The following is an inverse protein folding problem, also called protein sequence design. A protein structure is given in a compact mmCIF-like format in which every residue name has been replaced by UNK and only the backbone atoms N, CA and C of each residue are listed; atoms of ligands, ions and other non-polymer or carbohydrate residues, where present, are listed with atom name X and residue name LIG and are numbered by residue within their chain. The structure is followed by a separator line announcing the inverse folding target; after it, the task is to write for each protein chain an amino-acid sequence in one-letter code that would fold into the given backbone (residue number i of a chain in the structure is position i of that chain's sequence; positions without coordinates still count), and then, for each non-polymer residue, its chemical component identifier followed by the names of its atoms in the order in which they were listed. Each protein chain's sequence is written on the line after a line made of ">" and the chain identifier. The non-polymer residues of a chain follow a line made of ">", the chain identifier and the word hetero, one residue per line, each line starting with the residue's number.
data_IF_022874586744
#
_entry.id   IF_022874586744
#
_cell.length_a   1.000
_cell.length_b   1.000
_cell.length_c   1.000
_cell.angle_alpha   90.00
_cell.angle_beta   90.00
_cell.angle_gamma   90.00
#
_symmetry.space_group_name_H-M   'P 1'
#
loop_
_entity.id
_entity.type
_entity.pdbx_description
1 polymer ?
#
# COMPACT_ATOMS: atom_id res chain seq x y z
N UNK A 1 1.72 10.54 13.69
CA UNK A 1 2.15 11.30 14.74
C UNK A 1 3.61 10.75 15.24
N UNK A 2 4.40 11.88 14.15
CA UNK A 2 5.91 12.26 14.36
C UNK A 2 6.32 12.70 16.04
N UNK A 3 6.83 12.65 16.89
CA UNK A 3 7.47 13.44 17.74
C UNK A 3 8.81 13.66 17.67
N UNK A 4 9.69 14.35 17.67
CA UNK A 4 11.65 14.44 17.87
C UNK A 4 11.24 15.23 19.20
N UNK A 5 12.12 14.61 19.85
CA UNK A 5 12.81 15.80 20.79
C UNK A 5 14.16 15.07 21.24
N UNK A 6 15.51 16.04 20.64
CA UNK A 6 16.45 16.30 21.19
C UNK A 6 16.17 17.81 22.47
N UNK A 7 17.09 17.89 23.69
CA UNK A 7 18.51 18.39 23.95
C UNK A 7 18.15 19.02 25.26
N UNK A 8 19.04 18.91 26.38
CA UNK A 8 19.83 20.17 26.45
C UNK A 8 21.39 20.25 26.70
N UNK A 9 22.17 20.80 26.38
CA UNK A 9 23.66 21.32 26.77
C UNK A 9 24.95 22.03 26.50
N UNK A 10 25.52 22.65 26.08
CA UNK A 10 25.54 23.99 26.82
C UNK A 10 26.08 25.37 25.54
N UNK A 11 26.19 26.45 26.18
CA UNK A 11 26.19 27.91 25.37
C UNK A 11 27.71 27.85 25.68
N UNK A 12 29.19 28.61 25.36
CA UNK A 12 28.53 30.20 24.83
C UNK A 12 29.70 30.78 24.01
N UNK A 13 29.10 31.46 23.08
CA UNK A 13 30.02 33.11 22.72
C UNK A 13 29.76 33.76 21.47
N UNK A 14 29.84 34.71 22.16
CA UNK A 14 29.46 36.51 21.70
C UNK A 14 29.48 36.54 20.11
N UNK A 15 28.62 37.18 19.74
CA UNK A 15 28.73 38.53 18.74
C UNK A 15 29.28 39.45 17.68
N UNK A 16 28.78 40.43 16.91
CA UNK A 16 27.91 40.93 16.71
C UNK A 16 27.71 41.02 15.22
N UNK A 17 26.31 41.68 14.65
CA UNK A 17 25.44 42.23 13.64
C UNK A 17 26.34 43.19 12.45
N UNK A 18 26.62 43.14 11.31
CA UNK A 18 26.24 44.42 10.29
C UNK A 18 25.40 44.40 9.44
N UNK A 19 24.67 45.19 9.51
CA UNK A 19 23.52 46.01 8.22
C UNK A 19 24.61 45.91 7.30
N UNK A 20 23.86 46.04 5.43
CA UNK A 20 24.14 46.93 4.57
C UNK A 20 23.00 46.92 4.39
N UNK A 21 22.03 47.52 3.63
CA UNK A 21 21.47 48.33 2.79
C UNK A 21 22.22 48.52 1.37
N UNK A 22 22.07 48.00 0.27
CA UNK A 22 21.76 48.96 -0.64
C UNK A 22 20.52 48.38 -2.33
N UNK A 23 20.45 49.56 -3.01
CA UNK A 23 19.22 49.52 -4.38
C UNK A 23 20.16 49.38 -5.05
N UNK A 24 19.24 48.83 -5.69
CA UNK A 24 19.22 49.09 -7.97
C UNK A 24 20.24 48.95 -8.20
N UNK A 25 19.99 48.48 -9.39
CA UNK A 25 19.89 49.03 -10.98
C UNK A 25 19.34 47.54 -12.02
N UNK A 26 18.94 47.61 -13.32
CA UNK A 26 18.83 46.65 -14.02
C UNK A 26 20.34 46.72 -14.89
N UNK A 27 19.76 45.68 -16.23
CA UNK A 27 20.56 45.40 -17.10
C UNK A 27 22.31 45.28 -17.34
N UNK A 28 22.78 44.14 -17.29
CA UNK A 28 23.43 44.08 -19.05
C UNK A 28 23.37 42.35 -19.06
N UNK A 29 23.28 42.26 -19.92
CA UNK A 29 23.09 40.29 -20.40
C UNK A 29 24.98 40.25 -21.32
N UNK A 30 25.94 39.37 -20.85
CA UNK A 30 26.63 38.55 -21.49
C UNK A 30 27.47 37.68 -20.43
N UNK A 31 27.31 36.58 -20.52
CA UNK A 31 28.25 35.45 -20.99
C UNK A 31 29.74 35.59 -19.78
N UNK A 32 29.90 33.87 -18.88
CA UNK A 32 31.18 33.77 -18.74
C UNK A 32 30.88 32.97 -17.61
N UNK A 33 31.42 31.25 -17.72
CA UNK A 33 31.55 30.23 -17.17
C UNK A 33 32.20 29.84 -15.81
N UNK A 34 31.57 28.69 -15.16
CA UNK A 34 32.12 28.62 -13.60
C UNK A 34 31.29 28.09 -13.08
N UNK A 35 30.58 26.37 -12.34
CA UNK A 35 31.41 25.75 -11.76
C UNK A 35 30.25 25.39 -10.87
N UNK A 36 29.82 24.15 -10.82
CA UNK A 36 28.88 23.24 -9.55
C UNK A 36 28.66 23.87 -8.51
N UNK A 37 27.03 23.49 -8.86
CA UNK A 37 26.42 22.72 -7.51
C UNK A 37 24.93 21.78 -8.08
N UNK A 38 25.37 20.65 -9.18
CA UNK A 38 23.84 20.05 -9.50
C UNK A 38 24.27 19.12 -8.18
N UNK A 39 22.89 19.74 -7.33
CA UNK A 39 22.39 18.66 -6.93
C UNK A 39 21.75 17.58 -7.66
N UNK A 40 22.28 16.68 -7.88
CA UNK A 40 21.55 15.36 -8.58
C UNK A 40 20.66 14.83 -7.72
N UNK A 41 19.51 15.51 -7.76
CA UNK A 41 18.05 14.57 -7.48
C UNK A 41 17.51 13.23 -8.38
N UNK A 42 18.08 12.29 -8.10
CA UNK A 42 17.69 11.57 -8.90
C UNK A 42 16.42 11.40 -10.21
N UNK A 43 16.62 11.14 -11.17
CA UNK A 43 15.39 11.65 -12.27
C UNK A 43 14.16 10.71 -11.86
N UNK A 44 13.17 11.74 -11.21
CA UNK A 44 11.83 11.34 -11.33
C UNK A 44 11.41 10.94 -12.96
N UNK A 45 11.22 10.20 -13.47
CA UNK A 45 11.18 10.16 -14.78
C UNK A 45 9.47 10.93 -14.92
N UNK A 46 9.96 11.38 -16.25
CA UNK A 46 8.79 12.60 -17.18
C UNK A 46 7.65 11.29 -17.12
N UNK A 47 6.56 12.05 -16.53
CA UNK A 47 5.18 11.49 -16.80
C UNK A 47 4.33 11.86 -18.23
N UNK A 48 4.08 10.48 -18.47
CA UNK A 48 3.57 10.95 -20.60
C UNK A 48 2.31 11.70 -20.37
N UNK A 49 1.54 11.68 -21.34
CA UNK A 49 0.39 12.64 -21.61
C UNK A 49 -1.17 11.89 -20.87
N UNK A 50 -1.28 11.00 -20.28
CA UNK A 50 -1.96 9.66 -20.07
C UNK A 50 -2.06 9.57 -18.34
N UNK A 51 -0.73 9.80 -18.20
CA UNK A 51 -0.19 9.77 -16.75
C UNK A 51 -0.44 11.20 -15.80
N UNK A 52 -0.29 12.03 -16.65
CA UNK A 52 0.13 13.42 -16.24
C UNK A 52 -1.93 13.69 -16.75
N UNK A 53 -2.80 13.95 -17.21
CA UNK A 53 -3.86 13.53 -17.27
C UNK A 53 -4.53 13.19 -15.62
N UNK A 54 -3.77 11.98 -15.28
CA UNK A 54 -4.60 11.20 -14.48
C UNK A 54 -4.21 12.25 -13.43
N UNK A 55 -3.34 12.87 -12.85
CA UNK A 55 -2.80 13.79 -11.37
C UNK A 55 -3.26 14.99 -12.24
N UNK A 56 -3.83 15.46 -13.29
CA UNK A 56 -4.96 16.79 -13.45
C UNK A 56 -5.72 16.94 -12.95
N UNK A 57 -6.42 15.49 -13.22
CA UNK A 57 -7.93 14.76 -12.54
C UNK A 57 -7.79 15.07 -10.95
N UNK A 58 -7.15 13.83 -10.68
CA UNK A 58 -6.96 13.88 -9.22
C UNK A 58 -6.63 15.13 -8.25
N UNK A 59 -5.60 16.06 -9.44
CA UNK A 59 -5.57 17.45 -8.12
C UNK A 59 -6.74 18.19 -8.41
N UNK A 60 -7.30 18.37 -9.36
CA UNK A 60 -8.92 19.22 -9.50
C UNK A 60 -9.94 19.12 -8.63
N UNK A 61 -9.86 17.72 -7.61
CA UNK A 61 -11.08 17.01 -6.92
C UNK A 61 -11.86 16.04 -7.60
N UNK A 62 -11.30 15.23 -8.86
CA UNK A 62 -12.08 14.64 -9.69
C UNK A 62 -12.26 13.30 -8.97
N UNK A 63 -13.32 12.56 -9.18
CA UNK A 63 -13.36 11.06 -8.77
C UNK A 63 -12.88 10.53 -10.01
N UNK A 64 -11.46 9.37 -9.71
CA UNK A 64 -11.23 8.73 -10.93
C UNK A 64 -10.46 7.28 -10.57
N UNK A 65 -10.77 6.94 -11.93
CA UNK A 65 -10.66 5.63 -11.78
C UNK A 65 -9.40 4.90 -13.46
N UNK A 66 -8.16 4.93 -12.44
CA UNK A 66 -6.63 4.42 -13.42
C UNK A 66 -6.89 3.00 -13.50
N UNK A 67 -6.94 2.96 -15.00
CA UNK A 67 -6.85 1.53 -15.78
C UNK A 67 -5.71 1.14 -16.28
N UNK A 68 -5.54 0.06 -16.88
CA UNK A 68 -4.16 0.00 -17.74
C UNK A 68 -3.99 -1.71 -17.98
N UNK A 69 -3.16 -2.10 -18.63
CA UNK A 69 -2.57 -3.67 -18.93
C UNK A 69 -1.92 -3.56 -17.75
N UNK A 70 -0.98 -4.84 -17.64
CA UNK A 70 0.26 -4.95 -16.59
C UNK A 70 1.76 -3.84 -17.87
N UNK A 71 2.32 -3.40 -16.57
CA UNK A 71 3.44 -2.97 -17.35
C UNK A 71 4.00 -1.33 -17.82
N UNK A 72 2.03 -0.91 -17.48
CA UNK A 72 1.30 0.38 -18.22
C UNK A 72 2.29 1.31 -16.86
N UNK A 73 2.61 1.37 -16.17
CA UNK A 73 3.21 2.42 -14.97
C UNK A 73 2.09 2.70 -13.63
N UNK A 74 0.48 1.98 -13.94
CA UNK A 74 -0.29 2.15 -12.72
C UNK A 74 0.13 2.26 -11.56
N UNK A 75 1.11 1.91 -10.98
CA UNK A 75 1.49 2.06 -9.62
C UNK A 75 2.42 3.18 -9.22
N UNK A 76 3.22 3.57 -10.42
CA UNK A 76 3.53 4.64 -10.22
C UNK A 76 3.32 6.02 -10.92
N UNK A 77 1.97 5.55 -11.62
CA UNK A 77 1.60 6.85 -11.68
C UNK A 77 0.13 7.58 -10.35
N UNK A 78 0.07 6.53 -9.46
CA UNK A 78 -0.67 6.45 -8.40
C UNK A 78 0.02 7.10 -6.86
N UNK A 79 1.45 6.49 -7.62
CA UNK A 79 2.76 7.28 -6.41
C UNK A 79 2.60 8.49 -6.65
N UNK A 80 2.70 8.95 -7.27
CA UNK A 80 2.28 10.64 -8.26
C UNK A 80 1.49 11.52 -7.56
N UNK A 81 -0.06 10.32 -7.73
CA UNK A 81 -1.04 11.27 -7.60
C UNK A 81 -1.47 11.37 -6.13
N UNK A 82 -0.66 9.97 -4.98
CA UNK A 82 -0.81 10.26 -3.79
C UNK A 82 0.03 11.61 -2.89
N UNK A 83 1.25 11.71 -3.87
CA UNK A 83 2.38 12.64 -2.95
C UNK A 83 1.73 13.76 -3.40
N UNK A 84 1.43 13.87 -4.85
CA UNK A 84 0.44 15.65 -5.26
C UNK A 84 -0.37 16.10 -4.02
N UNK A 85 -1.25 15.22 -4.10
CA UNK A 85 -2.63 14.90 -3.06
C UNK A 85 -2.05 15.43 -1.57
N UNK A 86 -1.03 14.36 -0.80
CA UNK A 86 -0.78 14.42 0.37
C UNK A 86 -0.16 16.25 0.59
N UNK A 87 0.80 16.61 0.01
CA UNK A 87 1.56 17.94 -0.13
C UNK A 87 0.27 18.91 -0.64
N UNK A 88 -0.87 18.59 -1.54
CA UNK A 88 -2.02 19.43 -1.35
C UNK A 88 -3.20 19.64 0.31
N UNK A 89 -3.23 18.25 0.56
CA UNK A 89 -4.33 18.21 1.57
C UNK A 89 -3.79 18.16 3.02
N UNK A 90 -2.37 17.63 3.04
CA UNK A 90 -1.70 17.55 4.08
C UNK A 90 -2.10 15.02 4.15
N UNK A 91 -1.12 14.86 5.00
CA UNK A 91 -1.15 13.20 5.15
C UNK A 91 -2.35 12.38 5.70
N UNK A 92 -2.58 13.29 6.81
CA UNK A 92 -3.69 12.26 7.19
C UNK A 92 -5.28 12.63 6.61
N UNK A 93 -5.42 13.52 5.53
CA UNK A 93 -6.46 13.83 4.61
C UNK A 93 -6.84 12.47 4.17
N UNK A 94 -5.33 12.10 3.19
CA UNK A 94 -5.39 11.29 2.44
C UNK A 94 -5.37 9.64 2.80
N UNK A 95 -6.55 9.06 2.72
CA UNK A 95 -6.65 8.01 3.10
C UNK A 95 -6.16 6.39 1.62
N UNK A 96 -4.78 6.05 2.01
CA UNK A 96 -3.85 5.09 1.21
C UNK A 96 -4.58 3.43 0.77
N UNK A 97 -5.28 2.82 0.33
CA UNK A 97 -5.72 1.80 0.57
C UNK A 97 -5.07 0.79 -0.52
N UNK A 98 -5.51 -0.52 -0.73
CA UNK A 98 -5.58 -1.58 -1.43
C UNK A 98 -6.31 -2.57 -0.80
N UNK A 99 -6.44 -3.29 -1.83
CA UNK A 99 -7.87 -5.01 -1.50
C UNK A 99 -7.30 -5.37 -0.71
N UNK A 100 -5.45 -5.82 -0.96
CA UNK A 100 -4.55 -7.18 -0.31
C UNK A 100 -3.54 -6.21 0.73
N UNK A 101 -3.36 -7.07 1.50
CA UNK A 101 -1.98 -6.37 2.68
C UNK A 101 -0.68 -5.96 1.57
N UNK A 102 -0.25 -7.18 0.81
CA UNK A 102 0.82 -6.46 -0.03
C UNK A 102 0.98 -5.41 -1.18
N UNK A 103 -0.42 -5.80 -1.33
CA UNK A 103 -0.47 -4.10 -2.27
C UNK A 103 0.00 -2.86 -1.72
N UNK A 104 -1.18 -2.97 -0.43
CA UNK A 104 -1.46 -1.84 0.45
C UNK A 104 0.33 -1.25 1.12
N UNK A 105 0.88 -2.38 1.25
CA UNK A 105 2.29 -2.47 2.07
C UNK A 105 2.48 -1.57 0.90
N UNK A 106 2.84 -2.19 -0.55
CA UNK A 106 3.56 -1.61 -1.75
C UNK A 106 3.52 0.15 -1.92
N UNK A 107 2.28 0.30 -1.67
CA UNK A 107 1.88 2.22 -2.04
C UNK A 107 2.01 2.54 -0.38
N UNK A 108 2.67 2.01 0.57
CA UNK A 108 2.42 2.57 1.84
C UNK A 108 1.19 2.98 2.59
N UNK A 109 0.43 2.33 2.40
CA UNK A 109 -0.86 2.52 2.92
C UNK A 109 -1.32 0.96 4.01
N UNK A 110 -2.80 0.90 3.97
CA UNK A 110 -2.60 -0.50 4.84
C UNK A 110 -4.77 -0.83 3.80
N UNK A 111 -4.66 -2.60 4.67
CA UNK A 111 -6.16 -2.34 3.33
C UNK A 111 -7.32 -1.73 3.70
N UNK A 112 -8.45 -1.68 2.57
CA UNK A 112 -9.12 -1.02 2.44
C UNK A 112 -10.38 -1.42 3.78
N UNK A 113 -10.83 -2.54 4.40
CA UNK A 113 -10.84 -3.31 5.43
C UNK A 113 -10.55 -2.73 6.88
N UNK A 114 -9.52 -2.66 6.63
CA UNK A 114 -9.02 -1.95 8.53
C UNK A 114 -8.92 -0.47 8.07
N UNK A 115 -8.67 0.06 6.96
CA UNK A 115 -8.67 1.60 7.07
C UNK A 115 -10.21 2.09 7.66
N UNK A 116 -11.38 1.28 6.73
CA UNK A 116 -12.86 1.23 6.82
C UNK A 116 -13.06 0.93 8.42
N UNK A 117 -12.95 0.64 9.15
CA UNK A 117 -12.72 -0.23 10.36
C UNK A 117 -14.47 -1.09 10.49
N UNK A 118 -14.43 -2.24 9.26
CA UNK A 118 -15.58 -3.08 8.91
C UNK A 118 -15.40 -4.29 9.62
N UNK A 119 -14.10 -4.65 9.76
CA UNK A 119 -13.52 -6.13 10.04
C UNK A 119 -13.83 -6.83 8.60
N UNK A 120 -13.86 -7.89 8.39
CA UNK A 120 -14.68 -8.73 7.21
C UNK A 120 -15.68 -8.56 6.38
N UNK A 121 -16.11 -7.01 6.48
CA UNK A 121 -16.97 -6.91 5.68
C UNK A 121 -18.52 -7.53 5.71
N UNK A 122 -18.70 -8.55 6.70
CA UNK A 122 -19.85 -9.54 6.41
C UNK A 122 -21.20 -8.67 7.55
N UNK A 123 -22.36 -9.02 6.54
CA UNK A 123 -23.72 -8.20 7.08
C UNK A 123 -23.77 -7.15 6.66
N UNK A 124 -24.62 -5.83 6.99
CA UNK A 124 -25.83 -4.82 6.15
C UNK A 124 -25.07 -3.30 6.57
N UNK A 125 -24.87 -2.51 5.55
CA UNK A 125 -24.20 -1.28 6.13
C UNK A 125 -24.47 -1.13 7.23
N UNK A 126 -26.34 -1.12 8.07
CA UNK A 126 -26.12 -0.40 9.23
C UNK A 126 -25.54 -1.45 10.34
N UNK A 127 -24.93 -2.88 10.29
CA UNK A 127 -24.67 -3.65 11.22
C UNK A 127 -23.41 -3.10 11.19
N UNK A 128 -22.87 -3.09 9.77
CA UNK A 128 -21.10 -2.66 9.69
C UNK A 128 -20.93 -1.17 10.90
N UNK A 129 -21.73 -0.12 10.47
CA UNK A 129 -21.81 1.05 10.57
C UNK A 129 -22.48 0.97 12.44
N UNK A 130 -22.90 0.13 12.98
CA UNK A 130 -23.29 0.02 14.50
C UNK A 130 -22.36 -0.91 15.48
N UNK A 131 -21.29 -1.22 14.35
CA UNK A 131 -19.90 -2.14 15.13
C UNK A 131 -18.89 -1.47 14.80
N UNK A 132 -19.20 -0.22 14.16
CA UNK A 132 -17.90 0.99 13.45
C UNK A 132 -16.92 1.45 14.93
N UNK A 133 -15.58 1.20 15.22
CA UNK A 133 -15.15 1.95 16.48
C UNK A 133 -15.42 3.54 16.10
N UNK A 134 -15.21 4.17 17.22
CA UNK A 134 -15.58 5.90 17.29
C UNK A 134 -13.93 6.34 16.38
N UNK A 135 -12.95 5.70 16.49
CA UNK A 135 -11.40 6.16 15.77
C UNK A 135 -11.88 5.78 14.51
N UNK A 136 -12.41 4.90 14.41
CA UNK A 136 -12.44 4.91 12.32
C UNK A 136 -13.76 5.57 11.99
N UNK A 137 -14.46 6.05 12.85
CA UNK A 137 -15.51 7.33 12.49
C UNK A 137 -15.04 8.38 12.28
N UNK A 138 -13.79 8.83 12.92
CA UNK A 138 -13.02 10.48 13.16
C UNK A 138 -12.56 9.59 11.63
N UNK A 139 -11.51 8.60 11.44
CA UNK A 139 -11.03 8.71 10.22
C UNK A 139 -11.45 8.83 9.08
N UNK A 140 -12.96 8.52 8.54
CA UNK A 140 -13.94 8.85 7.78
C UNK A 140 -14.00 10.61 7.69
N UNK A 141 -14.19 11.23 8.79
CA UNK A 141 -14.87 12.37 8.99
C UNK A 141 -13.24 13.12 8.56
N UNK A 142 -12.54 12.80 9.04
CA UNK A 142 -11.06 13.53 8.64
C UNK A 142 -10.61 13.22 6.98
N UNK A 143 -11.16 11.92 6.48
CA UNK A 143 -9.96 11.89 5.32
C UNK A 143 -11.24 12.63 3.99
N UNK A 144 -10.37 12.95 3.06
CA UNK A 144 -11.02 14.58 1.92
C UNK A 144 -10.55 13.36 0.74
N UNK A 145 -9.74 12.53 0.46
CA UNK A 145 -9.75 11.38 -0.77
C UNK A 145 -8.90 9.89 -0.25
N UNK A 146 -9.80 9.29 -0.64
CA UNK A 146 -9.62 8.27 -0.34
C UNK A 146 -8.75 7.06 -1.49
N UNK A 147 -8.01 6.95 -1.69
CA UNK A 147 -7.28 5.99 -2.75
C UNK A 147 -7.12 4.61 -2.62
N UNK A 148 -7.84 3.89 -3.73
CA UNK A 148 -7.82 2.34 -3.59
C UNK A 148 -7.23 1.42 -4.55
N UNK A 149 -6.24 0.63 -4.11
CA UNK A 149 -5.53 0.01 -5.62
C UNK A 149 -5.60 -1.05 -5.63
N UNK A 150 -5.23 -1.95 -6.78
CA UNK A 150 -6.36 -3.63 -7.14
C UNK A 150 -7.57 -3.68 -6.90
N UNK A 151 -8.78 -2.32 -7.20
CA UNK A 151 -10.02 -2.45 -7.18
C UNK A 151 -10.67 -3.74 -8.34
N UNK A 152 -9.50 -4.44 -8.46
CA UNK A 152 -10.54 -5.75 -9.52
C UNK A 152 -10.92 -7.32 -8.25
N UNK A 153 -9.89 -6.83 -7.33
CA UNK A 153 -10.46 -8.21 -6.15
C UNK A 153 -11.36 -7.46 -5.26
N UNK A 154 -11.84 -6.30 -5.28
CA UNK A 154 -13.02 -5.55 -4.27
C UNK A 154 -14.49 -6.12 -5.02
N UNK A 155 -15.52 -6.56 -4.29
CA UNK A 155 -16.47 -6.72 -4.37
C UNK A 155 -17.20 -5.64 -4.47
N UNK A 156 -18.04 -5.65 -5.45
CA UNK A 156 -18.73 -4.32 -5.72
C UNK A 156 -20.27 -4.54 -4.99
N UNK A 157 -20.91 -5.38 -3.65
CA UNK A 157 -21.70 -5.28 -2.72
C UNK A 157 -20.90 -4.80 -1.79
N UNK A 158 -19.56 -5.36 -1.31
CA UNK A 158 -18.44 -4.65 -0.17
C UNK A 158 -18.52 -2.82 -0.70
N UNK A 159 -18.32 -2.49 -1.78
CA UNK A 159 -18.17 -0.89 -2.05
C UNK A 159 -19.22 -0.49 -1.99
N UNK A 160 -20.64 -0.59 -2.14
CA UNK A 160 -21.62 -0.52 -1.91
C UNK A 160 -22.24 -0.13 -0.70
N UNK A 161 -22.12 -0.91 0.15
CA UNK A 161 -21.86 -0.99 2.07
C UNK A 161 -21.26 0.06 2.45
N UNK A 162 -19.62 0.11 2.06
CA UNK A 162 -18.75 1.44 2.00
C UNK A 162 -19.60 3.01 1.82
N UNK A 163 -20.12 2.64 0.09
CA UNK A 163 -20.29 4.02 0.26
C UNK A 163 -21.78 5.08 1.09
N UNK A 164 -22.63 3.49 1.23
CA UNK A 164 -23.99 4.24 2.08
C UNK A 164 -23.34 4.01 3.71
N UNK A 165 -22.03 3.69 4.29
CA UNK A 165 -21.50 4.06 5.75
C UNK A 165 -20.97 5.48 5.43
N UNK A 166 -19.98 6.30 4.27
CA UNK A 166 -19.61 7.54 3.92
C UNK A 166 -20.61 8.24 3.72
N UNK A 167 -22.27 8.23 2.63
CA UNK A 167 -23.06 9.06 3.38
C UNK A 167 -23.63 9.13 4.47
N UNK A 168 -23.89 7.90 5.39
CA UNK A 168 -24.20 8.72 6.70
C UNK A 168 -23.41 9.10 7.72
N UNK A 169 -22.06 8.87 7.45
CA UNK A 169 -21.11 9.35 8.64
C UNK A 169 -21.12 11.08 8.22
N UNK A 170 -20.89 11.47 6.68
CA UNK A 170 -20.68 12.75 6.15
C UNK A 170 -22.27 13.26 5.33
N UNK A 171 -22.14 13.27 4.15
CA UNK A 171 -22.92 13.72 3.21
C UNK A 171 -23.28 13.06 2.24
N UNK A 172 -25.09 12.48 2.73
CA UNK A 172 -25.94 11.58 2.55
C UNK A 172 -26.45 11.55 1.15
N UNK A 173 -25.87 13.11 0.63
CA UNK A 173 -26.27 13.05 -1.21
C UNK A 173 -25.13 12.95 -1.99
N UNK A 174 -24.00 12.85 -1.46
CA UNK A 174 -22.83 12.59 -2.62
C UNK A 174 -22.31 11.40 -2.21
N UNK A 175 -21.99 11.02 -3.29
CA UNK A 175 -21.18 9.72 -3.47
C UNK A 175 -19.84 9.74 -2.06
N UNK A 176 -20.16 8.20 -1.51
CA UNK A 176 -18.56 8.18 -0.54
C UNK A 176 -18.74 9.44 0.85
N UNK A 177 -20.15 10.32 0.81
CA UNK A 177 -20.58 10.88 1.42
C UNK A 177 -19.56 12.33 1.15
N UNK A 178 -19.03 12.24 -0.09
CA UNK A 178 -17.75 13.64 -0.62
C UNK A 178 -17.00 13.57 -0.71
N UNK A 179 -16.45 12.62 -0.11
CA UNK A 179 -14.82 11.77 -0.20
C UNK A 179 -14.64 11.67 -1.69
N UNK A 180 -13.09 12.00 -2.02
CA UNK A 180 -12.88 11.91 -3.58
C UNK A 180 -12.31 10.66 -3.63
N UNK A 181 -12.31 10.05 -4.84
CA UNK A 181 -12.28 8.59 -5.01
C UNK A 181 -11.25 8.19 -5.92
N UNK A 182 -9.94 8.14 -5.75
CA UNK A 182 -8.81 7.89 -6.60
C UNK A 182 -8.42 6.10 -6.72
N UNK A 183 -9.50 5.32 -7.60
CA UNK A 183 -9.63 4.03 -7.87
C UNK A 183 -8.73 3.24 -9.07
N UNK A 184 -7.93 2.70 -8.50
CA UNK A 184 -7.08 2.03 -9.62
C UNK A 184 -6.48 0.13 -9.48
N UNK A 185 -6.82 -0.05 -10.27
CA UNK A 185 -6.78 -1.46 -10.85
C UNK A 185 -6.90 -1.94 -12.74
N UNK A 186 -6.89 -3.45 -12.53
CA UNK A 186 -7.26 -3.80 -14.04
C UNK A 186 -8.53 -5.30 -13.80
N UNK A 187 -9.54 -5.34 -14.64
CA UNK A 187 -10.56 -5.52 -14.05
C UNK A 187 -10.36 -6.92 -14.83
N UNK A 188 -9.04 -6.93 -16.31
CA UNK A 188 -8.81 -8.54 -16.64
C UNK A 188 -7.70 -9.02 -15.85
N UNK A 189 -7.36 -8.65 -14.37
CA UNK A 189 -6.45 -9.19 -13.58
C UNK A 189 -7.43 -10.51 -12.81
N UNK A 190 -6.94 -10.31 -11.56
CA UNK A 190 -7.94 -11.44 -10.43
C UNK A 190 -8.89 -10.79 -9.89
N UNK A 191 -10.85 -11.25 -10.35
CA UNK A 191 -11.56 -11.31 -9.68
C UNK A 191 -11.89 -10.84 -8.33
N UNK A 192 -12.85 -10.53 -7.49
CA UNK A 192 -12.72 -10.74 -6.07
C UNK A 192 -13.06 -12.37 -5.84
N UNK A 193 -12.51 -12.02 -4.29
CA UNK A 193 -12.35 -13.52 -3.94
C UNK A 193 -13.37 -13.54 -2.57
N UNK A 194 -14.14 -14.66 -3.35
CA UNK A 194 -15.15 -15.39 -2.20
C UNK A 194 -15.37 -16.86 -1.88
N UNK A 195 -16.15 -17.35 -0.75
CA UNK A 195 -16.16 -19.09 -0.71
C UNK A 195 -17.51 -19.01 -1.57
N UNK A 196 -18.43 -18.29 -2.00
CA UNK A 196 -19.67 -18.53 -3.13
C UNK A 196 -19.36 -17.59 -4.08
N UNK A 197 -19.20 -18.11 -5.12
CA UNK A 197 -18.57 -17.53 -6.59
C UNK A 197 -19.86 -16.87 -7.22
N UNK A 198 -21.13 -17.25 -6.85
CA UNK A 198 -22.48 -17.05 -6.96
C UNK A 198 -23.09 -15.79 -6.62
N UNK A 199 -22.55 -15.64 -5.74
CA UNK A 199 -22.52 -13.89 -4.84
C UNK A 199 -21.34 -12.92 -5.21
N UNK A 200 -20.61 -12.81 -6.00
CA UNK A 200 -19.73 -11.82 -5.53
C UNK A 200 -19.88 -10.83 -7.07
N UNK A 201 -20.32 -9.83 -7.34
CA UNK A 201 -20.28 -9.11 -8.17
C UNK A 201 -18.72 -8.11 -8.33
N UNK A 202 -18.62 -8.03 -9.50
CA UNK A 202 -17.66 -7.09 -10.16
C UNK A 202 -17.40 -5.61 -9.15
N UNK A 203 -16.66 -4.69 -9.33
CA UNK A 203 -16.86 -3.47 -8.81
C UNK A 203 -17.36 -2.52 -9.37
N UNK A 204 -17.05 -2.66 -11.01
CA UNK A 204 -18.36 -1.69 -11.89
C UNK A 204 -19.24 -2.31 -12.08
N UNK A 205 -20.38 -3.17 -11.24
CA UNK A 205 -21.57 -3.67 -11.01
C UNK A 205 -22.14 -2.68 -10.02
N UNK A 206 -20.99 -2.25 -9.11
CA UNK A 206 -22.08 -1.60 -8.04
C UNK A 206 -22.89 -0.21 -8.31
N UNK A 207 -23.95 -0.11 -7.63
CA UNK A 207 -24.78 1.06 -7.31
C UNK A 207 -23.80 2.43 -7.87
N UNK A 208 -22.86 2.64 -6.65
CA UNK A 208 -21.98 3.54 -6.53
C UNK A 208 -20.87 4.11 -7.56
N UNK A 209 -20.36 2.95 -8.67
CA UNK A 209 -19.85 3.06 -9.80
C UNK A 209 -19.79 3.99 -10.55
N UNK A 210 -21.19 4.32 -11.16
CA UNK A 210 -20.77 5.28 -11.93
C UNK A 210 -20.70 6.78 -11.50
N UNK A 211 -20.79 7.16 -10.47
CA UNK A 211 -20.19 8.21 -9.66
C UNK A 211 -19.15 7.96 -9.27
N UNK A 212 -18.44 6.97 -8.83
CA UNK A 212 -16.93 6.61 -7.79
C UNK A 212 -16.30 6.90 -9.12
N UNK A 213 -16.55 6.16 -10.32
CA UNK A 213 -15.21 5.76 -11.67
C UNK A 213 -15.81 7.49 -12.58
N UNK A 214 -16.46 8.54 -12.10
CA UNK A 214 -16.70 9.52 -12.91
C UNK A 214 -15.50 9.58 -14.45
N UNK A 215 -14.37 9.75 -14.17
CA UNK A 215 -13.45 9.73 -15.20
C UNK A 215 -12.61 8.69 -15.62
N UNK A 216 -12.32 7.90 -16.64
CA UNK A 216 -11.65 6.78 -16.50
C UNK A 216 -10.66 7.58 -17.65
N UNK A 217 -9.11 6.82 -16.66
CA UNK A 217 -8.29 7.19 -17.40
C UNK A 217 -7.33 5.40 -17.86
N UNK A 218 -7.55 5.71 -18.40
CA UNK A 218 -6.38 4.55 -19.54
C UNK A 218 -5.18 4.67 -19.89
N UNK A 219 -4.29 3.83 -19.43
CA UNK A 219 -2.79 3.66 -19.66
C UNK A 219 -2.73 2.69 -20.58
N UNK A 220 -2.22 3.06 -21.63
CA UNK A 220 -1.66 2.23 -22.67
C UNK A 220 -0.35 2.03 -23.10
N UNK A 221 0.66 2.99 -22.70
CA UNK A 221 2.00 2.95 -23.00
C UNK A 221 2.24 1.87 -22.00
N UNK A 222 3.59 0.93 -22.50
CA UNK A 222 4.03 -0.16 -21.67
C UNK A 222 5.08 0.25 -21.41
N UNK A 223 5.80 0.09 -20.17
CA UNK A 223 7.44 0.64 -19.37
C UNK A 223 7.77 -0.34 -19.34
N UNK A 224 7.17 -1.44 -18.36
CA UNK A 224 8.18 -2.62 -18.01
C UNK A 224 8.80 -3.39 -18.87
N UNK A 225 8.49 -3.55 -20.08
CA UNK A 225 8.86 -4.64 -20.94
C UNK A 225 9.14 -3.74 -21.98
N UNK A 226 10.61 -3.86 -22.44
CA UNK A 226 11.21 -3.71 -23.90
C UNK A 226 10.99 -3.95 -25.20
N UNK A 227 10.47 -5.59 -24.76
CA UNK A 227 10.30 -6.62 -25.93
C UNK A 227 9.29 -6.68 -26.21
N UNK A 228 8.99 -5.63 -27.60
CA UNK A 228 7.47 -5.52 -28.57
C UNK A 228 6.71 -6.86 -28.42
N UNK A 229 7.60 -7.84 -28.71
CA UNK A 229 6.64 -9.25 -29.01
C UNK A 229 6.53 -9.89 -27.95
N UNK A 230 7.03 -9.61 -26.58
CA UNK A 230 6.61 -9.83 -25.19
C UNK A 230 5.05 -9.36 -25.01
N UNK A 231 5.37 -7.84 -25.37
CA UNK A 231 4.46 -6.85 -25.14
C UNK A 231 2.84 -7.44 -25.19
N UNK A 232 3.23 -7.67 -26.46
CA UNK A 232 1.82 -8.69 -27.70
C UNK A 232 1.00 -9.89 -26.88
N UNK A 233 2.09 -10.50 -26.74
CA UNK A 233 1.86 -11.79 -26.13
C UNK A 233 0.97 -11.56 -24.90
N UNK A 234 1.60 -10.58 -24.29
CA UNK A 234 0.91 -10.50 -22.88
C UNK A 234 -0.35 -10.08 -22.71
N UNK A 235 -1.07 -9.08 -23.72
CA UNK A 235 -2.29 -8.10 -24.38
C UNK A 235 -2.49 -9.31 -24.87
N UNK A 236 -2.65 -10.18 -25.74
CA UNK A 236 -3.47 -11.44 -26.16
C UNK A 236 -3.91 -12.67 -25.50
N UNK A 237 -2.98 -12.41 -24.37
CA UNK A 237 -3.04 -13.52 -22.94
C UNK A 237 -4.11 -12.67 -22.19
N UNK A 238 -3.99 -10.92 -22.09
CA UNK A 238 -4.85 -10.00 -21.26
C UNK A 238 -6.49 -10.51 -21.97
N UNK A 239 -6.66 -10.58 -23.17
CA UNK A 239 -7.58 -10.52 -24.00
C UNK A 239 -7.90 -11.87 -24.23
N UNK A 240 -7.56 -12.81 -23.71
CA UNK A 240 -8.33 -14.29 -24.41
C UNK A 240 -7.96 -14.68 -25.60
N UNK A 241 -7.08 -14.07 -26.55
CA UNK A 241 -6.94 -14.61 -28.18
C UNK A 241 -5.33 -14.43 -28.31
N UNK A 242 -4.68 -15.97 -27.83
CA UNK A 242 -3.72 -16.24 -27.95
C UNK A 242 -3.85 -16.60 -29.60
N UNK A 243 -2.24 -16.33 -30.38
CA UNK A 243 -1.98 -16.31 -31.78
C UNK A 243 -1.09 -17.12 -31.81
N UNK A 244 -0.80 -18.63 -32.78
CA UNK A 244 0.02 -19.11 -32.69
C UNK A 244 1.07 -19.38 -32.36
N UNK A 245 2.00 -18.09 -33.02
CA UNK A 245 3.19 -17.70 -32.36
C UNK A 245 3.13 -17.27 -30.79
N UNK A 246 2.49 -16.41 -30.70
CA UNK A 246 1.99 -16.54 -29.08
C UNK A 246 2.05 -18.11 -28.49
N UNK A 247 2.00 -18.54 -28.73
CA UNK A 247 1.65 -20.53 -28.12
C UNK A 247 2.96 -20.86 -28.23
N UNK A 248 3.12 -20.98 -29.45
CA UNK A 248 4.98 -21.70 -29.93
C UNK A 248 6.03 -21.02 -28.63
N UNK A 249 6.10 -19.27 -28.90
CA UNK A 249 6.63 -18.99 -27.96
C UNK A 249 6.48 -19.29 -26.24
N UNK A 250 5.63 -19.12 -25.73
CA UNK A 250 5.20 -19.91 -24.86
C UNK A 250 5.52 -21.75 -24.47
N UNK A 251 5.19 -22.28 -25.49
CA UNK A 251 5.84 -23.37 -25.20
C UNK A 251 7.70 -23.69 -25.53
N UNK A 252 8.20 -22.54 -26.09
CA UNK A 252 9.76 -22.51 -26.20
C UNK A 252 10.00 -22.44 -24.88
N UNK A 253 9.46 -21.00 -23.90
CA UNK A 253 9.90 -21.01 -22.47
C UNK A 253 9.94 -21.87 -21.49
N UNK A 254 9.13 -22.81 -21.66
CA UNK A 254 8.71 -24.07 -21.34
C UNK A 254 9.82 -24.98 -20.77
N UNK A 255 10.47 -25.33 -22.33
CA UNK A 255 10.77 -26.34 -23.23
C UNK A 255 12.72 -26.09 -22.60
N UNK A 256 12.94 -24.20 -22.70
CA UNK A 256 14.17 -24.01 -22.92
C UNK A 256 13.92 -22.83 -21.58
N UNK A 257 14.11 -23.30 -20.28
CA UNK A 257 14.06 -22.05 -19.04
C UNK A 257 15.58 -21.85 -18.89
N UNK A 258 15.67 -20.22 -18.83
CA UNK A 258 17.05 -19.89 -18.75
C UNK A 258 17.73 -20.46 -17.52
N UNK A 259 18.99 -20.23 -17.68
CA UNK A 259 20.60 -20.74 -17.03
C UNK A 259 20.15 -19.56 -15.81
N UNK A 260 19.25 -19.36 -14.85
CA UNK A 260 19.37 -18.23 -13.94
C UNK A 260 20.30 -18.78 -12.48
N UNK A 261 21.33 -17.84 -11.90
CA UNK A 261 22.11 -17.69 -10.71
C UNK A 261 21.45 -18.20 -9.74
N UNK A 262 20.19 -17.19 -9.67
CA UNK A 262 19.02 -17.31 -8.69
C UNK A 262 17.66 -18.51 -8.73
N UNK A 263 17.13 -19.60 -8.72
CA UNK A 263 16.14 -20.09 -8.87
C UNK A 263 15.09 -18.84 -8.77
N UNK A 264 14.36 -19.20 -9.99
CA UNK A 264 12.94 -18.16 -9.98
C UNK A 264 12.13 -18.43 -9.03
N UNK A 265 11.41 -17.46 -8.57
CA UNK A 265 9.63 -17.41 -7.99
C UNK A 265 8.87 -18.53 -8.59
N UNK A 266 8.66 -19.62 -8.07
CA UNK A 266 7.44 -19.87 -8.75
C UNK A 266 6.04 -19.56 -8.58
N UNK A 267 5.03 -19.55 -9.18
CA UNK A 267 3.71 -19.11 -9.15
C UNK A 267 2.46 -19.87 -9.04
N UNK A 268 1.72 -20.37 -8.08
CA UNK A 268 0.97 -21.84 -8.09
C UNK A 268 -0.52 -21.05 -7.96
N UNK A 269 -1.21 -21.92 -8.11
CA UNK A 269 -2.59 -21.56 -8.18
C UNK A 269 -3.24 -21.37 -6.91
N UNK A 270 -2.73 -22.40 -5.97
CA UNK A 270 -3.63 -22.87 -4.57
C UNK A 270 -1.99 -22.53 -3.37
N UNK A 271 -2.32 -21.92 -2.98
CA UNK A 271 -1.07 -21.65 -1.54
C UNK A 271 -0.61 -23.16 -1.06
N UNK A 272 -1.29 -24.14 -0.75
CA UNK A 272 -0.89 -25.15 -0.54
C UNK A 272 -0.09 -25.87 -1.04
N UNK A 273 0.32 -25.99 -2.34
CA UNK A 273 1.40 -25.87 -3.31
C UNK A 273 2.24 -25.22 -3.10
N UNK A 274 2.36 -24.19 -2.97
CA UNK A 274 3.18 -23.15 -2.91
C UNK A 274 4.09 -23.23 -1.39
N UNK A 275 3.35 -23.70 -0.42
CA UNK A 275 3.94 -23.85 0.80
C UNK A 275 4.65 -25.18 0.82
N UNK A 276 4.20 -26.14 -0.17
CA UNK A 276 4.57 -27.81 -0.28
C UNK A 276 6.15 -27.63 -0.87
N UNK A 277 6.24 -27.05 -1.78
CA UNK A 277 7.22 -26.22 -2.51
C UNK A 277 8.48 -25.48 -1.81
N UNK A 278 8.02 -24.44 -0.95
CA UNK A 278 9.15 -23.87 -0.58
C UNK A 278 9.13 -24.72 1.58
N UNK A 279 8.37 -25.39 1.62
CA UNK A 279 9.28 -26.43 2.45
C UNK A 279 10.12 -27.40 2.14
N UNK A 280 9.69 -28.16 1.00
CA UNK A 280 10.30 -29.24 0.34
C UNK A 280 11.76 -28.53 -0.04
N UNK A 281 11.75 -27.66 -0.67
CA UNK A 281 13.36 -26.98 -0.79
C UNK A 281 13.84 -26.36 0.76
N UNK A 282 13.43 -25.85 1.26
CA UNK A 282 13.77 -25.39 2.93
C UNK A 282 14.62 -26.96 3.56
N UNK A 283 13.70 -27.85 3.24
CA UNK A 283 14.04 -28.96 4.01
C UNK A 283 15.39 -29.85 3.34
N UNK A 284 16.05 -29.63 2.02
CA UNK A 284 17.02 -30.16 1.19
C UNK A 284 17.86 -29.58 2.07
N UNK A 285 18.17 -27.55 2.19
CA UNK A 285 18.72 -27.29 2.67
C UNK A 285 19.55 -28.02 3.98
N UNK A 286 20.91 -27.66 3.72
CA UNK A 286 21.85 -28.38 4.81
C UNK A 286 22.01 -26.81 5.76
N UNK A 287 22.59 -27.21 7.02
CA UNK A 287 22.95 -26.54 8.03
C UNK A 287 21.41 -26.61 9.18
N UNK A 288 21.16 -26.10 9.77
CA UNK A 288 20.59 -26.14 11.49
C UNK A 288 19.55 -25.08 11.22
N UNK A 289 18.34 -26.04 11.01
CA UNK A 289 17.14 -24.44 11.18
C UNK A 289 17.20 -24.33 12.26
N UNK A 290 16.49 -22.52 12.00
CA UNK A 290 16.44 -21.61 13.50
C UNK A 290 14.73 -21.08 12.92
N UNK A 291 14.03 -21.16 14.36
CA UNK A 291 12.44 -20.69 14.09
C UNK A 291 12.70 -19.67 14.88
N UNK A 292 11.49 -18.30 14.49
CA UNK A 292 11.53 -17.15 14.57
C UNK A 292 9.87 -17.62 15.33
N UNK A 293 9.55 -17.47 16.17
CA UNK A 293 8.04 -17.39 16.76
C UNK A 293 7.38 -16.13 16.67
N UNK A 294 6.42 -15.52 15.97
CA UNK A 294 6.03 -14.30 16.24
C UNK A 294 5.32 -14.09 17.61
N UNK A 295 5.33 -12.63 18.50
CA UNK A 295 4.40 -12.19 19.13
C UNK A 295 3.59 -11.15 18.90
N UNK A 296 2.61 -11.84 19.10
CA UNK A 296 1.41 -11.24 18.90
C UNK A 296 0.79 -10.44 20.29
N UNK A 297 0.21 -9.47 20.20
CA UNK A 297 -0.40 -8.71 21.06
C UNK A 297 -1.59 -7.96 20.61
N UNK A 298 -2.54 -7.66 21.52
CA UNK A 298 -4.04 -7.06 21.28
C UNK A 298 -4.91 -7.67 21.28
N UNK A 299 -6.48 -7.17 20.98
CA UNK A 299 -7.76 -7.77 21.43
C UNK A 299 -8.76 -8.31 20.79
N UNK A 300 -7.85 -8.54 19.18
CA UNK A 300 -8.56 -8.85 18.03
C UNK A 300 -8.16 -9.95 17.78
N UNK A 301 -7.65 -11.27 17.84
CA UNK A 301 -7.22 -12.21 17.30
C UNK A 301 -7.74 -13.13 15.98
N UNK A 302 -8.60 -12.43 15.43
CA UNK A 302 -8.94 -12.93 14.11
C UNK A 302 -8.16 -12.55 13.25
N UNK A 303 -7.43 -10.64 13.54
CA UNK A 303 -6.95 -10.33 12.65
C UNK A 303 -4.93 -10.95 12.02
N UNK A 304 -5.02 -11.80 13.06
CA UNK A 304 -4.11 -12.76 12.98
C UNK A 304 -3.87 -13.83 11.77
N UNK A 305 -5.43 -14.15 11.64
CA UNK A 305 -5.91 -15.29 10.54
C UNK A 305 -5.17 -15.04 9.12
N UNK A 306 -4.89 -13.19 8.61
CA UNK A 306 -5.08 -13.14 7.22
C UNK A 306 -3.31 -12.13 7.27
N UNK A 307 -2.23 -12.65 8.34
CA UNK A 307 -1.25 -12.18 7.67
C UNK A 307 -0.37 -12.99 7.10
N UNK A 308 0.20 -12.41 6.21
CA UNK A 308 1.08 -13.19 5.11
C UNK A 308 2.18 -13.46 5.85
N UNK A 309 2.62 -12.98 7.05
CA UNK A 309 3.66 -13.55 8.07
C UNK A 309 3.49 -14.74 8.71
N UNK A 310 3.94 -16.12 8.88
CA UNK A 310 3.39 -17.39 9.41
C UNK A 310 4.18 -16.89 10.99
N UNK A 311 3.37 -18.04 11.85
CA UNK A 311 3.44 -17.32 13.19
C UNK A 311 4.94 -18.21 13.74
N UNK A 312 4.92 -19.26 12.85
CA UNK A 312 6.78 -19.85 13.23
C UNK A 312 7.52 -19.47 11.89
N UNK A 313 7.92 -18.75 11.89
CA UNK A 313 8.86 -19.02 10.28
C UNK A 313 10.46 -19.44 11.02
N UNK A 314 10.49 -20.19 10.04
CA UNK A 314 11.61 -21.53 10.04
C UNK A 314 12.51 -20.93 8.73
N UNK A 315 14.00 -20.99 9.26
CA UNK A 315 15.07 -20.38 8.28
C UNK A 315 16.12 -21.70 8.61
N UNK A 316 16.50 -21.46 7.47
CA UNK A 316 18.34 -21.86 7.12
C UNK A 316 19.46 -20.91 6.59
N UNK A 317 20.68 -21.18 6.27
CA UNK A 317 21.37 -20.93 5.33
C UNK A 317 21.25 -21.13 4.04
N UNK A 318 21.36 -20.59 3.47
CA UNK A 318 21.00 -21.07 1.80
C UNK A 318 19.97 -20.74 1.35
N UNK A 319 18.58 -20.00 2.36
CA UNK A 319 16.97 -20.06 1.89
C UNK A 319 16.97 -18.93 1.67
N UNK A 320 16.01 -19.07 0.30
CA UNK A 320 15.64 -17.65 -0.41
C UNK A 320 14.15 -17.01 0.48
N UNK A 321 14.42 -16.06 0.55
CA UNK A 321 13.40 -14.78 1.30
C UNK A 321 13.07 -13.80 0.27
N UNK A 322 11.78 -13.52 1.03
CA UNK A 322 11.28 -12.18 0.39
C UNK A 322 11.21 -11.12 1.34
N UNK A 323 11.22 -10.04 1.19
CA UNK A 323 11.14 -9.32 2.00
C UNK A 323 9.70 -8.69 2.23
N UNK A 324 9.02 -8.26 2.84
CA UNK A 324 7.34 -7.95 3.08
C UNK A 324 6.82 -6.57 3.25
N UNK A 325 7.67 -5.86 3.37
CA UNK A 325 8.06 -4.69 3.90
C UNK A 325 9.14 -3.34 3.64
N UNK A 326 8.97 -2.53 3.12
CA UNK A 326 9.79 -1.15 2.99
C UNK A 326 10.68 -0.81 3.92
N UNK A 327 11.91 -1.75 3.91
CA UNK A 327 13.21 -0.97 4.94
C UNK A 327 13.77 0.38 4.71
N UNK A 328 14.25 0.60 3.37
CA UNK A 328 15.45 1.55 3.00
C UNK A 328 14.62 1.27 1.40
N UNK A 329 14.28 2.76 0.77
CA UNK A 329 13.96 2.55 -0.54
C UNK A 329 15.45 2.89 -1.24
N UNK A 330 15.76 3.86 -0.53
CA UNK A 330 17.75 4.21 -1.29
C UNK A 330 18.66 3.49 -1.26
N UNK A 331 18.37 2.06 -0.63
CA UNK A 331 19.48 1.39 -0.70
C UNK A 331 17.93 0.12 -1.59
N UNK A 332 17.36 0.22 -2.25
CA UNK A 332 16.12 -0.88 -2.89
C UNK A 332 15.84 -2.17 -2.01
N UNK A 333 15.86 -1.78 -1.05
CA UNK A 333 15.14 -2.94 -0.06
C UNK A 333 13.35 -2.56 0.35
N UNK A 334 12.90 -2.70 -0.80
CA UNK A 334 11.91 -2.89 -0.27
C UNK A 334 10.69 -4.25 -0.78
N UNK A 335 9.75 -4.17 -0.34
CA UNK A 335 8.74 -5.27 -0.59
C UNK A 335 9.01 -5.88 -2.04
N UNK A 336 8.75 -7.47 -1.77
CA UNK A 336 9.23 -7.99 -3.05
C UNK A 336 10.97 -7.97 -3.10
N UNK A 337 11.59 -7.59 -2.65
CA UNK A 337 13.04 -7.81 -2.53
C UNK A 337 13.73 -8.93 -2.29
N UNK A 338 14.10 -9.68 -3.02
CA UNK A 338 14.32 -11.03 -2.93
C UNK A 338 16.26 -10.95 -2.11
N UNK A 339 16.18 -11.89 -1.69
CA UNK A 339 17.22 -12.24 -1.23
C UNK A 339 17.96 -13.78 -0.53
N UNK A 340 19.21 -14.35 -0.01
CA UNK A 340 19.80 -15.60 -0.11
C UNK A 340 19.79 -15.61 1.66
N UNK A 341 18.96 -16.01 2.63
CA UNK A 341 19.76 -16.17 3.98
C UNK A 341 21.60 -16.17 4.14
N UNK A 342 22.36 -15.66 4.45
CA UNK A 342 23.65 -15.98 4.30
C UNK A 342 24.40 -16.67 5.42
N UNK A 343 23.56 -16.04 6.76
CA UNK A 343 23.90 -16.87 7.98
C UNK A 343 23.07 -16.03 9.25
N UNK A 344 23.56 -16.53 10.47
CA UNK A 344 22.65 -15.66 11.36
C UNK A 344 23.72 -15.46 12.79
N UNK A 345 23.45 -14.47 13.38
CA UNK A 345 24.15 -13.76 14.06
C UNK A 345 22.79 -13.40 15.39
N UNK A 346 23.80 -13.63 16.52
CA UNK A 346 22.75 -12.91 17.84
C UNK A 346 22.58 -11.52 17.46
N UNK A 347 21.57 -10.76 17.71
CA UNK A 347 21.28 -9.30 17.74
C UNK A 347 21.19 -9.24 19.32
N UNK A 348 22.52 -8.41 20.04
CA UNK A 348 22.40 -8.40 21.17
C UNK A 348 21.26 -6.79 21.63
N UNK A 349 21.34 -5.98 20.29
CA UNK A 349 20.37 -5.15 20.30
C UNK A 349 18.68 -5.22 19.97
N UNK A 350 18.52 -6.27 19.02
CA UNK A 350 17.06 -6.87 18.97
C UNK A 350 16.47 -7.34 20.53
N UNK A 351 16.81 -7.93 21.04
CA UNK A 351 16.60 -8.42 22.24
C UNK A 351 16.19 -6.74 22.91
N UNK A 352 16.93 -6.33 23.52
CA UNK A 352 16.57 -4.56 23.71
C UNK A 352 15.21 -4.01 23.28
N UNK A 353 15.70 -4.19 21.77
CA UNK A 353 14.43 -3.57 20.80
C UNK A 353 13.06 -3.89 21.10
N UNK A 354 13.11 -5.33 21.22
CA UNK A 354 11.90 -6.19 21.41
C UNK A 354 11.60 -5.56 22.66
N UNK A 355 12.45 -5.85 23.86
CA UNK A 355 11.86 -5.47 25.31
C UNK A 355 11.42 -3.79 25.26
N UNK A 356 11.82 -2.95 24.65
CA UNK A 356 11.68 -1.75 24.43
C UNK A 356 10.20 -2.00 23.61
N UNK A 357 10.11 -2.30 22.26
CA UNK A 357 8.35 -2.85 22.06
C UNK A 357 7.40 -3.37 22.81
N UNK A 358 8.03 -4.12 23.77
CA UNK A 358 6.86 -5.24 24.80
C UNK A 358 6.42 -4.18 25.70
N UNK A 359 7.73 -2.96 26.23
CA UNK A 359 7.45 -2.53 27.34
C UNK A 359 6.78 -1.12 26.59
N UNK A 360 7.12 -0.83 25.73
CA UNK A 360 5.98 0.40 25.58
C UNK A 360 4.64 -0.21 24.77
N UNK A 361 4.30 -1.26 24.66
CA UNK A 361 3.05 -1.56 24.41
C UNK A 361 2.31 -1.82 25.56
N UNK A 362 3.26 -2.58 26.65
CA UNK A 362 2.87 -2.60 28.27
C UNK A 362 2.44 -1.35 28.29
N UNK A 363 2.88 -0.71 28.40
CA UNK A 363 2.46 0.78 28.71
C UNK A 363 1.16 1.68 27.98
N UNK A 364 1.34 1.46 26.77
CA UNK A 364 0.06 1.51 26.04
C UNK A 364 -1.19 1.01 26.35
N UNK A 365 -1.21 0.01 27.00
CA UNK A 365 -2.41 -1.28 27.58
C UNK A 365 -2.63 -0.53 28.85
N UNK A 366 -1.46 -0.21 29.84
CA UNK A 366 -1.93 0.24 30.73
C UNK A 366 -2.47 1.66 30.69
N UNK A 367 -2.24 2.69 30.08
CA UNK A 367 -2.83 3.54 29.79
C UNK A 367 -4.13 3.54 29.29
N UNK A 368 -4.45 2.59 28.21
CA UNK A 368 -5.84 2.36 28.06
C UNK A 368 -6.61 2.05 28.95
N UNK A 369 -6.39 1.20 29.80
CA UNK A 369 -7.39 0.46 31.02
C UNK A 369 -7.47 1.24 32.42
N UNK A 370 -5.94 2.35 32.68
CA UNK A 370 -6.62 3.36 33.60
C UNK A 370 -7.39 4.52 32.56
N UNK A 371 -7.36 4.68 31.46
CA UNK A 371 -8.16 5.71 30.63
C UNK A 371 -9.91 4.95 30.57
N UNK A 372 -9.70 3.78 30.80
CA UNK A 372 -11.18 3.14 30.93
C UNK A 372 -12.02 3.34 32.28
N UNK A 373 -10.85 2.78 33.38
CA UNK A 373 -11.55 3.49 34.78
C UNK A 373 -11.91 4.74 34.93
N UNK A 374 -11.02 5.68 34.62
CA UNK A 374 -11.22 7.02 35.16
C UNK A 374 -12.57 7.78 34.13
N UNK A 375 -13.43 6.90 33.11
CA UNK A 375 -14.20 7.29 32.45
C UNK A 375 -15.54 6.78 33.70
N UNK A 376 -16.19 7.91 34.46
CA UNK A 376 -17.29 7.61 35.52
C UNK A 376 -18.40 6.73 34.48
N UNK A 377 -19.31 5.79 34.85
CA UNK A 377 -20.11 5.11 34.56
C UNK A 377 -21.58 6.47 34.45
N UNK A 378 -22.01 6.41 32.87
CA UNK A 378 -23.53 7.29 32.99
C UNK A 378 -24.19 6.52 33.95
N UNK A 379 -24.49 8.04 34.72
CA UNK A 379 -25.63 8.22 35.75
C UNK A 379 -26.71 7.39 35.37
N UNK A 380 -27.67 6.31 36.47
CA UNK A 380 -28.73 5.85 35.69
C UNK A 380 -29.62 6.73 36.60
N UNK A 381 -29.83 7.52 35.21
CA UNK A 381 -31.26 8.51 35.45
C UNK A 381 -32.05 7.47 35.51
N UNK A 382 -33.36 7.39 36.69
CA UNK A 382 -34.52 6.65 36.79
C UNK A 382 -35.28 7.88 35.88
N UNK A 383 -35.95 7.16 35.27
CA UNK A 383 -37.34 7.43 34.63
C UNK A 383 -38.81 6.73 35.62
N UNK A 384 -39.17 7.25 36.18
CA UNK A 384 -40.73 7.19 36.93
C UNK A 384 -41.48 7.44 36.27
#
# INVERSE_FOLDING_TARGET
>A
MLLSSLQPSDAPGSAPLRDAKRQRTADDASVCAGADDDEELECVGELNSEQQRAVSLAMAGENIFLTGGAGTGKSFTLNQIIEALRQHHGDDAVAITATTGIAATHIGGTTLHSWSGIGVGKGTADELFRKMSKHAATRWQQCLCLVIDEVSMLDGSLFDKLDAIGRRLLDKTRCFGGVQLVLCGDFFQLPPVGLLRDKLSFLFEANAWPLAAKNVVLLRTVFRQTDQSFVDLLNEMRQAELSPFSVARLQHAVANPPALAVVPTKLYPHNERAEEENSTRLHVLEGKPRVWRAIDTGSMPWLLKDLLVPQALVLKPGAQVMLLKNLDTGAKLVNGSRGVVVGFEPDPSAAAAMQRDLETHRRLEALREALRQAVPAPAAGAIS
#
